data_IF_437473252775
#
_entry.id   IF_437473252775
#
_cell.length_a   1.000
_cell.length_b   1.000
_cell.length_c   1.000
_cell.angle_alpha   90.00
_cell.angle_beta   90.00
_cell.angle_gamma   90.00
#
_symmetry.space_group_name_H-M   'P 1'
#
loop_
_entity.id
_entity.type
_entity.pdbx_description
1 polymer ?
#
# COMPACT_ATOMS: atom_id res chain seq x y z
N UNK A 1 -29.37 41.69 24.31
CA UNK A 1 -28.35 42.04 24.75
C UNK A 1 -27.35 41.27 23.45
N UNK A 2 -25.99 42.05 23.20
CA UNK A 2 -25.12 42.13 22.72
C UNK A 2 -24.14 41.75 23.62
N UNK A 3 -22.76 40.48 23.41
CA UNK A 3 -21.73 40.50 23.55
C UNK A 3 -20.47 40.10 22.78
N UNK A 4 -20.30 41.46 22.30
CA UNK A 4 -19.13 41.44 21.39
C UNK A 4 -17.47 40.95 21.95
N UNK A 5 -16.59 40.19 21.56
CA UNK A 5 -15.45 40.18 21.72
C UNK A 5 -14.25 39.27 21.12
N UNK A 6 -13.94 39.66 19.94
CA UNK A 6 -12.50 40.15 19.69
C UNK A 6 -11.41 39.03 20.71
N UNK A 7 -10.52 38.26 19.54
CA UNK A 7 -8.99 37.88 19.86
C UNK A 7 -8.79 38.26 18.11
N UNK A 8 -7.55 39.09 18.15
CA UNK A 8 -6.85 39.08 16.77
C UNK A 8 -5.48 39.00 17.33
N UNK A 9 -4.78 37.90 16.73
CA UNK A 9 -2.82 38.34 16.11
C UNK A 9 -2.27 36.97 16.94
N UNK A 10 -1.37 36.64 16.29
CA UNK A 10 -0.51 35.74 16.70
C UNK A 10 0.36 35.08 15.36
N UNK A 11 0.57 36.23 15.05
CA UNK A 11 1.75 35.63 13.95
C UNK A 11 3.02 35.40 14.36
N UNK A 12 3.47 34.01 13.94
CA UNK A 12 4.51 33.19 14.01
C UNK A 12 5.09 32.97 12.30
N UNK A 13 5.86 33.85 12.26
CA UNK A 13 6.69 33.59 11.15
C UNK A 13 8.14 32.49 11.49
N UNK A 14 8.16 31.92 10.45
CA UNK A 14 9.56 30.98 10.68
C UNK A 14 10.26 30.94 9.24
N UNK A 15 10.93 32.09 9.01
CA UNK A 15 11.94 32.51 7.97
C UNK A 15 13.19 31.21 8.19
N UNK A 16 13.37 30.48 7.02
CA UNK A 16 14.96 29.96 6.51
C UNK A 16 16.20 29.39 7.60
N UNK A 17 16.18 28.17 7.68
CA UNK A 17 17.10 27.54 6.54
C UNK A 17 17.75 25.81 6.71
N UNK A 18 17.64 25.32 5.11
CA UNK A 18 17.82 24.32 5.41
C UNK A 18 18.10 23.92 3.38
N UNK A 19 19.36 24.52 2.55
CA UNK A 19 19.83 24.40 1.76
C UNK A 19 20.72 22.97 1.74
N UNK A 20 21.11 22.61 0.45
CA UNK A 20 21.74 21.28 -0.09
C UNK A 20 21.16 19.81 0.39
N UNK A 21 20.13 19.38 -0.47
CA UNK A 21 20.55 17.89 -0.65
C UNK A 21 19.95 17.70 -2.07
N UNK A 22 20.63 18.11 -3.59
CA UNK A 22 20.70 17.48 -4.46
C UNK A 22 21.50 16.22 -4.81
N UNK A 23 21.61 15.36 -6.03
CA UNK A 23 20.71 15.59 -7.17
C UNK A 23 20.55 13.28 -7.20
N UNK A 24 19.38 13.25 -8.31
CA UNK A 24 19.25 11.61 -8.36
C UNK A 24 18.41 11.79 -9.45
N UNK A 25 18.38 12.53 -10.58
CA UNK A 25 17.65 11.22 -11.78
C UNK A 25 19.48 12.13 -13.07
N UNK A 26 19.93 11.16 -13.34
CA UNK A 26 20.27 10.77 -14.21
C UNK A 26 22.06 10.57 -14.45
N UNK A 27 22.69 9.85 -14.29
CA UNK A 27 23.95 9.21 -14.68
C UNK A 27 24.38 8.86 -16.13
N UNK A 28 24.92 9.62 -16.46
CA UNK A 28 25.60 9.40 -17.73
C UNK A 28 26.63 8.47 -17.95
N UNK A 29 26.91 7.20 -18.54
CA UNK A 29 27.99 6.68 -18.91
C UNK A 29 28.24 6.88 -20.75
N UNK A 30 29.69 7.31 -20.66
CA UNK A 30 29.49 7.62 -22.00
C UNK A 30 30.08 5.98 -23.06
N UNK A 31 30.06 5.86 -23.89
CA UNK A 31 30.63 6.58 -25.38
C UNK A 31 30.05 6.42 -26.72
N UNK A 32 30.27 7.50 -27.34
CA UNK A 32 30.37 7.26 -29.31
C UNK A 32 28.97 8.06 -29.80
N UNK A 33 29.63 9.17 -30.07
CA UNK A 33 29.17 10.04 -31.30
C UNK A 33 27.74 10.09 -31.77
N UNK A 34 26.81 11.12 -31.57
CA UNK A 34 25.97 11.80 -32.49
C UNK A 34 25.67 12.79 -31.89
N UNK A 35 25.46 13.67 -33.07
CA UNK A 35 25.14 14.97 -33.24
C UNK A 35 23.58 15.16 -32.70
N UNK A 36 23.47 15.57 -31.64
CA UNK A 36 21.54 15.78 -31.87
C UNK A 36 21.58 17.19 -30.91
N UNK A 37 20.57 17.63 -31.18
CA UNK A 37 20.17 18.79 -30.58
C UNK A 37 19.90 19.65 -29.20
N UNK A 38 21.02 20.46 -28.76
CA UNK A 38 20.38 20.96 -27.08
C UNK A 38 18.89 21.09 -26.68
N UNK A 39 18.51 20.28 -25.91
CA UNK A 39 17.54 20.60 -25.37
C UNK A 39 17.30 21.46 -24.27
N UNK A 40 16.76 22.11 -23.61
CA UNK A 40 17.35 23.09 -22.82
C UNK A 40 17.21 22.67 -21.38
N UNK A 41 17.70 22.54 -20.54
CA UNK A 41 18.10 22.35 -19.38
C UNK A 41 16.82 22.68 -18.43
N UNK A 42 16.14 21.69 -17.60
CA UNK A 42 15.40 21.96 -16.72
C UNK A 42 15.14 22.68 -15.59
N UNK A 43 16.67 23.24 -15.33
CA UNK A 43 17.01 24.94 -14.96
C UNK A 43 16.67 26.37 -15.63
N UNK A 44 16.63 26.16 -17.04
CA UNK A 44 16.35 27.01 -18.14
C UNK A 44 14.79 27.27 -17.75
N UNK A 45 13.92 26.13 -18.17
CA UNK A 45 12.66 26.20 -17.96
C UNK A 45 11.99 26.47 -16.35
N UNK A 46 12.61 25.99 -15.44
CA UNK A 46 11.95 26.53 -13.97
C UNK A 46 12.45 28.34 -13.74
N UNK A 47 13.52 28.67 -14.85
CA UNK A 47 13.80 30.30 -14.44
C UNK A 47 12.51 30.88 -15.23
N UNK A 48 12.14 30.46 -16.21
CA UNK A 48 10.76 30.62 -16.70
C UNK A 48 9.26 30.35 -16.70
N UNK A 49 9.19 30.00 -15.99
CA UNK A 49 8.04 29.75 -14.96
C UNK A 49 7.62 30.42 -13.56
N UNK A 50 7.52 31.85 -14.71
CA UNK A 50 7.44 33.39 -13.47
C UNK A 50 5.28 33.08 -13.03
N UNK A 51 5.24 32.90 -11.70
CA UNK A 51 4.12 32.49 -11.52
C UNK A 51 3.34 33.96 -11.99
N UNK A 52 3.36 35.04 -12.00
CA UNK A 52 2.85 36.33 -12.65
C UNK A 52 2.27 36.13 -13.95
N UNK A 53 3.56 35.78 -14.97
CA UNK A 53 3.36 35.01 -16.57
C UNK A 53 2.68 34.19 -16.17
N UNK A 54 2.44 33.35 -16.01
CA UNK A 54 1.84 32.32 -15.38
C UNK A 54 0.22 32.98 -15.69
N UNK A 55 0.05 33.07 -14.50
CA UNK A 55 -1.70 33.68 -14.43
C UNK A 55 -2.02 34.77 -15.24
N UNK A 56 -1.08 36.01 -16.18
CA UNK A 56 -1.44 36.20 -16.81
C UNK A 56 -1.88 35.57 -18.61
N UNK A 57 -1.65 34.41 -18.73
CA UNK A 57 -1.68 33.67 -19.90
C UNK A 57 -3.42 33.61 -20.42
N UNK A 58 -3.67 34.12 -21.66
CA UNK A 58 -5.37 34.35 -22.11
C UNK A 58 -5.86 32.71 -21.63
N UNK A 59 -6.72 32.90 -21.09
CA UNK A 59 -7.96 31.67 -20.74
C UNK A 59 -8.96 31.75 -21.82
N UNK A 60 -8.77 30.47 -22.16
CA UNK A 60 -9.61 29.78 -22.23
C UNK A 60 -10.97 30.18 -21.41
N UNK A 61 -11.55 31.12 -21.42
CA UNK A 61 -12.75 31.47 -20.58
C UNK A 61 -12.51 30.74 -19.05
N UNK A 62 -12.40 31.20 -18.55
CA UNK A 62 -12.89 30.39 -16.67
C UNK A 62 -11.78 30.94 -15.84
N UNK A 63 -11.08 32.14 -15.99
CA UNK A 63 -10.78 32.36 -14.14
C UNK A 63 -11.30 33.28 -13.36
N UNK A 64 -11.88 32.74 -12.33
CA UNK A 64 -11.83 33.47 -11.39
C UNK A 64 -10.60 33.84 -10.78
N UNK A 65 -10.13 35.36 -10.79
CA UNK A 65 -8.49 35.46 -10.18
C UNK A 65 -8.90 35.26 -8.43
N UNK A 66 -8.03 34.60 -7.74
CA UNK A 66 -7.95 34.64 -6.65
C UNK A 66 -6.34 34.26 -6.54
N UNK A 67 -5.94 34.90 -5.16
CA UNK A 67 -4.64 34.58 -4.93
C UNK A 67 -4.47 33.11 -4.57
N UNK A 68 -3.18 32.63 -5.51
CA UNK A 68 -3.39 31.35 -5.41
C UNK A 68 -1.72 30.79 -5.02
N UNK A 69 -1.71 30.18 -3.51
CA UNK A 69 -0.49 29.96 -2.72
C UNK A 69 0.00 28.80 -4.17
N UNK A 70 1.21 28.94 -4.85
CA UNK A 70 1.47 27.83 -5.77
C UNK A 70 2.44 27.20 -4.89
N UNK A 71 1.87 26.40 -4.24
CA UNK A 71 2.98 25.27 -3.43
C UNK A 71 2.30 23.95 -3.25
N UNK A 72 2.93 22.34 -3.82
CA UNK A 72 2.20 21.36 -3.45
C UNK A 72 1.91 20.41 -5.00
N UNK A 73 2.60 21.17 -5.78
CA UNK A 73 1.89 20.51 -6.96
C UNK A 73 3.40 20.06 -7.69
N UNK A 74 3.70 19.23 -7.62
CA UNK A 74 4.69 18.40 -8.55
C UNK A 74 4.91 18.48 -10.11
N UNK A 75 5.55 19.49 -11.18
CA UNK A 75 5.41 19.89 -12.09
C UNK A 75 5.68 18.17 -13.10
N UNK A 76 4.94 17.76 -13.53
CA UNK A 76 5.29 16.64 -14.68
C UNK A 76 5.61 16.94 -15.81
N UNK A 77 7.06 16.82 -15.72
CA UNK A 77 8.13 17.28 -17.50
C UNK A 77 8.62 16.12 -18.58
N UNK A 78 7.44 16.28 -19.88
CA UNK A 78 7.77 15.38 -20.62
C UNK A 78 8.52 15.77 -21.17
N UNK A 79 9.28 15.61 -21.90
CA UNK A 79 10.93 15.51 -22.56
C UNK A 79 11.20 14.71 -24.13
N UNK A 80 9.75 14.33 -24.31
CA UNK A 80 9.63 13.54 -25.74
C UNK A 80 9.49 14.16 -26.76
N UNK A 81 8.89 15.34 -27.27
CA UNK A 81 9.14 15.93 -27.92
C UNK A 81 9.78 17.54 -28.42
N UNK A 82 9.83 18.08 -29.20
CA UNK A 82 10.28 19.84 -29.42
C UNK A 82 9.96 20.72 -28.32
N UNK A 83 8.18 20.08 -27.44
CA UNK A 83 7.46 20.81 -26.71
C UNK A 83 7.82 20.20 -25.18
N UNK A 84 8.33 21.57 -24.65
CA UNK A 84 8.30 20.96 -23.18
C UNK A 84 7.16 21.76 -22.13
N UNK A 85 5.93 20.50 -21.55
CA UNK A 85 5.27 20.63 -20.71
C UNK A 85 5.44 20.70 -19.38
N UNK A 86 4.58 21.17 -18.25
CA UNK A 86 4.70 21.40 -17.28
C UNK A 86 2.71 21.20 -16.59
N UNK A 87 2.59 20.50 -16.24
CA UNK A 87 1.33 19.91 -15.40
C UNK A 87 1.14 21.02 -14.27
N UNK A 88 0.01 22.03 -14.05
CA UNK A 88 -0.27 22.72 -12.93
C UNK A 88 -1.45 22.47 -12.33
N UNK A 89 -1.84 21.36 -11.03
CA UNK A 89 -2.86 20.92 -10.35
C UNK A 89 -3.44 21.44 -8.80
N UNK A 90 -4.36 22.28 -9.05
CA UNK A 90 -4.65 23.00 -7.80
C UNK A 90 -5.88 21.67 -7.37
N UNK A 91 -5.86 21.09 -6.47
CA UNK A 91 -6.94 20.18 -6.37
C UNK A 91 -8.17 20.61 -5.52
N UNK A 92 -8.02 21.86 -4.56
CA UNK A 92 -9.07 22.59 -3.89
C UNK A 92 -10.04 22.86 -4.79
N UNK A 93 -9.22 23.35 -6.24
CA UNK A 93 -10.31 24.31 -7.28
C UNK A 93 -10.61 23.72 -7.83
N UNK A 94 -10.25 22.43 -8.12
CA UNK A 94 -10.92 21.24 -8.62
C UNK A 94 -10.34 21.35 -10.38
N UNK A 95 -8.76 22.28 -10.61
CA UNK A 95 -8.27 22.88 -11.33
C UNK A 95 -7.22 22.28 -11.76
N UNK A 96 -6.66 21.78 -13.47
CA UNK A 96 -5.67 21.50 -13.51
C UNK A 96 -5.62 21.62 -15.15
N UNK A 97 -4.15 22.55 -15.37
CA UNK A 97 -3.91 23.12 -16.16
C UNK A 97 -2.49 22.94 -16.80
N UNK A 98 -2.27 22.53 -18.14
CA UNK A 98 -1.27 21.77 -18.91
C UNK A 98 -0.42 23.38 -19.10
N UNK A 99 0.55 23.95 -19.37
CA UNK A 99 1.57 24.76 -19.78
C UNK A 99 2.24 24.17 -20.69
N UNK A 100 2.26 24.58 -21.98
CA UNK A 100 3.46 24.05 -22.94
C UNK A 100 4.35 25.40 -23.47
N UNK A 101 5.46 25.12 -23.53
CA UNK A 101 6.95 26.00 -23.64
C UNK A 101 7.20 26.32 -25.16
N UNK A 102 6.98 27.04 -25.88
CA UNK A 102 7.04 27.32 -27.57
C UNK A 102 8.55 28.05 -27.93
N UNK A 103 9.36 27.26 -28.30
CA UNK A 103 10.53 28.04 -28.66
C UNK A 103 10.08 28.22 -30.18
N UNK A 104 9.71 29.65 -30.27
CA UNK A 104 9.52 30.64 -31.69
C UNK A 104 10.61 31.45 -32.00
N UNK A 105 11.27 31.19 -33.73
CA UNK A 105 11.92 32.13 -34.07
C UNK A 105 11.72 33.97 -33.33
N UNK A 106 10.24 34.30 -33.22
CA UNK A 106 9.95 35.27 -33.10
C UNK A 106 9.71 35.98 -31.91
N UNK A 107 10.17 34.97 -30.63
CA UNK A 107 10.30 34.97 -28.87
C UNK A 107 9.63 33.53 -28.34
N UNK A 108 10.31 33.16 -27.51
CA UNK A 108 9.79 31.71 -26.75
C UNK A 108 8.16 32.30 -26.39
N UNK A 109 7.21 31.83 -26.26
CA UNK A 109 6.08 31.59 -25.86
C UNK A 109 5.33 30.69 -25.14
N UNK A 110 4.48 31.04 -23.69
CA UNK A 110 3.90 29.98 -23.07
C UNK A 110 2.27 29.86 -23.73
N UNK A 111 1.54 28.89 -23.55
CA UNK A 111 0.15 28.34 -23.95
C UNK A 111 -0.04 27.46 -23.26
N UNK A 112 -1.50 27.80 -22.65
CA UNK A 112 -2.04 26.53 -22.02
C UNK A 112 -2.66 25.78 -22.70
N UNK A 113 -2.42 24.00 -22.89
CA UNK A 113 -3.25 23.35 -23.18
C UNK A 113 -3.79 22.38 -22.26
N UNK A 114 -4.67 21.33 -22.54
CA UNK A 114 -5.70 21.19 -22.00
C UNK A 114 -4.87 19.24 -21.52
N UNK A 115 -4.88 18.64 -20.59
CA UNK A 115 -4.65 17.49 -20.20
C UNK A 115 -5.53 16.31 -21.41
N UNK A 116 -5.04 15.69 -21.93
CA UNK A 116 -5.11 14.76 -23.13
C UNK A 116 -6.17 13.64 -22.50
N UNK A 117 -6.11 13.06 -21.09
CA UNK A 117 -6.89 12.86 -20.41
C UNK A 117 -8.22 13.27 -20.50
N UNK A 118 -8.66 14.51 -20.00
CA UNK A 118 -9.30 15.81 -19.45
C UNK A 118 -8.49 16.22 -18.31
N UNK A 119 -8.60 17.16 -17.27
CA UNK A 119 -7.92 17.32 -15.92
C UNK A 119 -8.66 16.91 -14.64
N UNK A 120 -9.82 16.00 -15.00
CA UNK A 120 -9.96 15.14 -14.06
C UNK A 120 -9.20 13.93 -13.29
N UNK A 121 -9.00 13.04 -14.54
CA UNK A 121 -7.38 12.80 -14.26
C UNK A 121 -6.20 13.05 -13.61
N UNK A 122 -6.04 14.59 -13.96
CA UNK A 122 -4.64 14.75 -13.16
C UNK A 122 -5.03 15.22 -11.88
N UNK A 123 -6.00 16.19 -11.61
CA UNK A 123 -6.29 16.12 -10.16
C UNK A 123 -6.35 14.87 -9.33
N UNK A 124 -6.64 13.82 -9.77
CA UNK A 124 -7.53 12.56 -9.28
C UNK A 124 -5.91 11.94 -8.54
N UNK A 125 -4.76 12.25 -9.99
CA UNK A 125 -3.43 11.66 -9.57
C UNK A 125 -3.19 12.57 -8.32
N UNK A 126 -3.20 13.53 -8.22
CA UNK A 126 -2.46 14.54 -7.01
C UNK A 126 -3.31 14.02 -5.91
N UNK A 127 -4.36 13.32 -5.69
CA UNK A 127 -5.59 13.48 -4.60
C UNK A 127 -4.82 11.78 -4.21
N UNK A 128 -3.92 10.94 -5.31
CA UNK A 128 -3.33 9.65 -4.87
C UNK A 128 -2.50 9.85 -3.18
N UNK A 129 -2.61 8.99 -2.10
CA UNK A 129 -1.60 8.75 -1.31
C UNK A 129 0.17 8.83 -2.27
N UNK A 130 0.87 9.83 -1.90
CA UNK A 130 2.38 10.50 -2.15
C UNK A 130 3.04 8.95 -2.84
N UNK A 131 3.01 8.08 -1.33
CA UNK A 131 4.02 6.72 -1.92
C UNK A 131 3.58 5.78 -3.36
N UNK A 132 2.26 5.85 -3.64
CA UNK A 132 1.55 5.18 -4.31
C UNK A 132 2.28 5.70 -5.91
N UNK A 133 2.76 6.80 -5.91
CA UNK A 133 3.41 7.69 -7.27
C UNK A 133 4.84 6.69 -7.03
N UNK A 134 5.43 6.51 -6.18
CA UNK A 134 6.99 6.04 -5.82
C UNK A 134 6.91 4.51 -6.65
N UNK A 135 5.88 3.60 -6.17
CA UNK A 135 6.06 2.56 -5.76
C UNK A 135 6.63 1.83 -7.44
N UNK A 136 6.24 2.99 -8.70
CA UNK A 136 6.63 2.25 -9.89
C UNK A 136 8.33 2.14 -10.35
N UNK A 137 8.69 3.44 -9.44
CA UNK A 137 10.46 3.33 -9.98
C UNK A 137 10.57 2.43 -9.22
N UNK A 138 10.17 1.24 -7.69
CA UNK A 138 11.00 0.39 -7.12
C UNK A 138 10.15 -1.06 -7.71
N UNK A 139 9.18 -1.20 -8.67
CA UNK A 139 8.75 -2.47 -9.23
C UNK A 139 9.33 -2.56 -10.31
N UNK A 140 10.27 -1.59 -10.97
CA UNK A 140 11.19 -1.93 -12.52
C UNK A 140 12.64 -2.07 -11.65
N UNK A 141 13.03 -2.00 -10.33
CA UNK A 141 14.32 -2.42 -9.73
C UNK A 141 15.40 -1.30 -10.17
N UNK A 142 15.01 0.44 -10.60
CA UNK A 142 15.88 1.57 -10.73
C UNK A 142 16.35 2.01 -9.82
N UNK A 143 16.66 1.42 -7.95
CA UNK A 143 17.64 2.13 -7.46
C UNK A 143 17.87 1.29 -6.10
N UNK A 144 19.18 1.43 -5.89
CA UNK A 144 19.84 1.09 -4.27
C UNK A 144 19.29 1.31 -3.05
N UNK A 145 18.72 2.28 -3.10
CA UNK A 145 17.97 2.63 -1.68
C UNK A 145 16.70 1.83 -1.80
N UNK A 146 16.21 0.94 -1.65
CA UNK A 146 15.03 0.25 -1.56
C UNK A 146 14.50 0.48 -0.21
N UNK A 147 13.32 0.55 0.89
CA UNK A 147 12.80 1.02 1.98
C UNK A 147 13.17 -0.33 1.87
N UNK A 148 12.81 -0.52 3.61
CA UNK A 148 12.58 -1.98 4.47
C UNK A 148 11.72 -2.40 3.84
N UNK A 149 11.18 -3.74 3.32
CA UNK A 149 10.32 -4.41 2.88
C UNK A 149 9.40 -4.97 4.13
N UNK A 150 8.65 -4.86 4.25
CA UNK A 150 7.54 -5.43 4.68
C UNK A 150 6.76 -6.58 4.63
N UNK A 151 6.50 -7.14 5.24
CA UNK A 151 5.54 -8.59 4.85
C UNK A 151 4.34 -8.07 5.04
N UNK A 152 3.32 -9.18 3.71
CA UNK A 152 2.44 -8.41 3.56
C UNK A 152 1.33 -9.94 3.86
N UNK A 153 1.97 -11.06 3.89
CA UNK A 153 1.26 -12.42 4.37
C UNK A 153 -0.11 -12.07 5.18
N UNK A 154 0.35 -11.42 6.45
CA UNK A 154 -0.35 -10.80 7.04
C UNK A 154 -2.15 -9.62 7.32
N UNK A 155 -1.83 -9.07 5.61
CA UNK A 155 -2.44 -8.47 5.41
C UNK A 155 -3.76 -8.90 5.31
N UNK A 156 -5.29 -8.45 4.31
CA UNK A 156 -6.44 -8.86 3.87
C UNK A 156 -5.75 -9.34 2.87
N UNK A 157 -6.70 -10.37 1.90
CA UNK A 157 -6.59 -10.53 1.09
C UNK A 157 -8.10 -10.86 -0.20
N UNK A 158 -8.05 -10.28 -0.99
CA UNK A 158 -9.31 -10.62 -1.65
C UNK A 158 -9.05 -10.76 -3.04
N UNK A 159 -9.47 -11.53 -3.97
CA UNK A 159 -8.83 -12.12 -5.63
C UNK A 159 -7.75 -12.42 -5.64
N UNK A 160 -7.32 -12.65 -4.87
CA UNK A 160 -5.65 -13.18 -4.46
C UNK A 160 -4.37 -11.61 -4.50
N UNK A 161 -5.15 -10.94 -4.21
CA UNK A 161 -4.31 -9.41 -4.44
C UNK A 161 -4.38 -8.46 -2.60
N UNK A 162 -3.32 -8.60 -2.06
CA UNK A 162 -3.62 -7.63 -0.92
C UNK A 162 -4.21 -6.39 -0.88
N UNK A 163 -4.68 -6.04 0.33
CA UNK A 163 -5.45 -5.03 0.66
C UNK A 163 -4.62 -4.00 1.24
N UNK A 164 -4.59 -3.21 1.11
CA UNK A 164 -3.34 -2.23 2.36
C UNK A 164 -4.56 -0.88 2.37
N UNK A 165 -4.00 0.33 3.31
CA UNK A 165 -4.83 1.26 3.78
C UNK A 165 -3.35 2.26 4.04
N UNK A 166 -4.06 3.49 3.80
CA UNK A 166 -3.29 4.67 4.49
C UNK A 166 -2.58 4.78 5.84
N UNK A 167 -3.88 3.99 6.59
CA UNK A 167 -3.69 4.49 7.97
C UNK A 167 -2.53 3.34 8.55
N UNK A 168 -2.58 1.89 7.73
CA UNK A 168 -1.55 1.24 8.94
C UNK A 168 -0.37 0.36 7.82
N UNK A 169 -0.60 0.47 6.31
CA UNK A 169 0.82 0.09 5.41
C UNK A 169 1.46 1.19 5.03
N UNK A 170 3.14 1.11 5.20
CA UNK A 170 3.94 1.22 4.94
C UNK A 170 4.59 1.83 3.45
N UNK A 171 5.24 2.25 2.72
CA UNK A 171 5.58 2.05 1.54
C UNK A 171 6.56 1.03 1.41
N UNK A 172 6.81 0.12 2.04
CA UNK A 172 7.71 -1.03 2.12
C UNK A 172 6.22 -2.09 2.41
N UNK A 173 5.44 -2.22 2.25
CA UNK A 173 4.21 -3.09 2.32
C UNK A 173 3.83 -3.07 0.56
N UNK A 174 3.52 -1.73 0.69
CA UNK A 174 3.06 -1.89 -0.94
C UNK A 174 4.48 -1.87 -2.14
N UNK A 175 5.65 -1.80 -1.53
CA UNK A 175 6.99 -2.20 -2.22
C UNK A 175 6.49 -3.80 -2.76
N UNK A 176 6.32 -4.48 -1.58
CA UNK A 176 6.06 -5.98 -1.16
C UNK A 176 4.61 -6.53 -2.20
N UNK A 177 3.84 -6.05 -2.11
CA UNK A 177 2.53 -6.09 -2.91
C UNK A 177 3.07 -6.06 -4.47
N UNK A 178 3.16 -4.97 -4.65
CA UNK A 178 3.78 -4.71 -6.28
C UNK A 178 4.99 -5.79 -6.61
N UNK A 179 5.32 -6.64 -5.91
CA UNK A 179 6.55 -7.69 -6.29
C UNK A 179 6.10 -8.82 -6.43
N UNK A 180 5.07 -8.94 -4.94
CA UNK A 180 4.19 -10.24 -5.14
C UNK A 180 3.39 -10.85 -6.40
N UNK A 181 3.27 -12.24 -6.32
CA UNK A 181 1.97 -12.09 -7.85
C UNK A 181 0.95 -12.07 -7.20
N UNK A 182 -0.25 -11.29 -8.30
CA UNK A 182 0.18 -10.88 -9.41
C UNK A 182 0.66 -9.55 -9.84
N UNK A 183 1.34 -8.50 -8.81
CA UNK A 183 1.95 -7.85 -8.75
C UNK A 183 0.98 -6.41 -8.84
N UNK A 184 -0.09 -6.52 -8.15
CA UNK A 184 -1.34 -5.78 -7.88
C UNK A 184 -1.71 -5.75 -6.69
N UNK A 185 -2.19 -4.59 -6.18
CA UNK A 185 -3.15 -4.66 -5.11
C UNK A 185 -4.41 -3.45 -4.75
N UNK A 186 -5.07 -3.74 -3.84
CA UNK A 186 -6.20 -2.81 -3.43
C UNK A 186 -5.94 -1.97 -2.45
N UNK A 187 -6.33 -0.26 -2.29
CA UNK A 187 -5.82 0.67 -1.65
C UNK A 187 -6.80 1.08 -1.21
N UNK A 188 -6.69 1.17 0.21
CA UNK A 188 -7.86 2.06 0.59
C UNK A 188 -7.25 4.03 0.80
N UNK A 189 -7.70 4.50 0.90
CA UNK A 189 -7.60 5.98 1.68
C UNK A 189 -8.84 6.57 2.23
N UNK A 190 -8.92 7.30 3.34
CA UNK A 190 -9.89 7.22 3.95
C UNK A 190 -10.88 8.60 3.76
N UNK A 191 -12.26 8.08 3.35
CA UNK A 191 -13.15 8.91 2.78
C UNK A 191 -12.91 8.94 1.13
N UNK A 192 -12.32 7.92 0.37
CA UNK A 192 -12.34 8.03 -1.18
C UNK A 192 -12.31 6.67 -1.56
N UNK A 193 -13.09 6.19 -3.22
CA UNK A 193 -13.24 5.07 -3.47
C UNK A 193 -11.63 4.25 -3.33
N UNK A 194 -12.04 3.04 -3.14
CA UNK A 194 -11.19 1.92 -3.23
C UNK A 194 -10.69 2.06 -4.71
N UNK A 195 -8.90 1.53 -4.85
CA UNK A 195 -8.33 1.85 -5.93
C UNK A 195 -7.66 0.34 -6.55
N UNK A 196 -7.31 -0.09 -7.44
CA UNK A 196 -6.67 -0.91 -7.84
C UNK A 196 -6.08 -0.33 -8.17
N UNK A 197 -4.32 -0.96 -7.64
CA UNK A 197 -2.80 -0.77 -7.79
C UNK A 197 -2.30 -1.39 -9.01
N UNK A 198 -1.71 -1.30 -10.23
CA UNK A 198 -1.08 -2.20 -11.11
C UNK A 198 0.28 -1.30 -11.94
N UNK A 199 1.09 -1.15 -10.86
CA UNK A 199 2.46 -0.87 -11.28
C UNK A 199 3.22 -0.89 -12.70
N UNK A 200 3.08 -2.17 -12.95
CA UNK A 200 3.32 -2.68 -13.87
C UNK A 200 2.50 -2.17 -15.54
N UNK A 201 1.92 -1.32 -15.54
CA UNK A 201 0.85 -1.03 -16.73
C UNK A 201 1.00 0.81 -16.27
N UNK A 202 1.25 0.93 -17.75
CA UNK A 202 0.68 2.33 -18.09
C UNK A 202 -0.75 3.42 -17.12
N UNK A 203 -1.61 2.63 -17.29
CA UNK A 203 -2.82 2.76 -16.06
C UNK A 203 -2.95 2.04 -14.74
N UNK A 204 -1.80 2.80 -13.96
CA UNK A 204 -1.32 2.35 -12.57
C UNK A 204 -2.53 2.84 -11.30
N UNK A 205 -3.43 3.03 -12.21
CA UNK A 205 -4.69 3.24 -10.54
C UNK A 205 -6.22 3.15 -11.57
N UNK A 206 -6.72 2.10 -10.96
CA UNK A 206 -8.00 1.84 -11.50
C UNK A 206 -9.00 2.10 -10.25
N UNK A 207 -10.06 3.01 -10.06
CA UNK A 207 -11.07 2.72 -9.73
C UNK A 207 -11.49 1.51 -9.67
N UNK A 208 -12.28 1.23 -8.09
CA UNK A 208 -13.06 -0.35 -8.44
C UNK A 208 -14.00 0.10 -6.81
N UNK A 209 -15.29 -0.61 -7.00
CA UNK A 209 -16.07 -0.86 -6.34
C UNK A 209 -16.78 -1.73 -5.83
N UNK A 210 -16.21 -3.14 -6.14
CA UNK A 210 -15.46 -4.38 -5.63
C UNK A 210 -16.37 -4.46 -4.31
N UNK A 211 -17.89 -4.68 -4.09
CA UNK A 211 -18.37 -4.81 -2.54
C UNK A 211 -17.55 -5.79 -1.48
N UNK A 212 -17.06 -6.91 -2.46
CA UNK A 212 -16.26 -7.90 -1.95
C UNK A 212 -15.16 -7.76 -1.36
N UNK A 213 -14.27 -6.79 -1.83
CA UNK A 213 -12.94 -5.94 -1.27
C UNK A 213 -13.23 -5.57 0.32
N UNK A 214 -14.28 -4.92 -0.32
CA UNK A 214 -14.73 -3.93 1.31
C UNK A 214 -15.07 -4.73 1.98
N UNK A 215 -16.07 -5.72 1.52
CA UNK A 215 -16.77 -6.79 2.56
C UNK A 215 -15.32 -7.29 3.65
N UNK A 216 -14.35 -7.94 2.44
CA UNK A 216 -13.42 -8.52 3.24
C UNK A 216 -12.42 -7.81 3.94
N UNK A 217 -12.08 -6.34 3.51
CA UNK A 217 -11.59 -5.75 4.53
C UNK A 217 -11.88 -5.61 5.85
N UNK A 218 -13.02 -5.18 5.92
CA UNK A 218 -14.25 -5.17 7.02
C UNK A 218 -14.08 -6.64 7.82
N UNK A 219 -14.44 -7.39 7.53
CA UNK A 219 -14.00 -8.75 8.01
C UNK A 219 -12.98 -9.01 8.96
N UNK A 220 -11.89 -8.80 8.08
CA UNK A 220 -10.36 -8.83 8.84
C UNK A 220 -10.48 -7.78 9.81
N UNK A 221 -11.05 -6.47 9.43
CA UNK A 221 -10.53 -5.67 10.71
C UNK A 221 -10.71 -6.04 11.68
N UNK A 222 -12.14 -6.64 11.79
CA UNK A 222 -13.11 -7.60 13.13
C UNK A 222 -12.70 -8.27 13.27
N UNK A 223 -11.85 -9.25 12.82
CA UNK A 223 -11.38 -10.58 13.04
C UNK A 223 -10.34 -10.15 13.68
N UNK A 224 -9.51 -9.39 13.54
CA UNK A 224 -8.22 -8.32 14.22
C UNK A 224 -8.35 -8.06 15.55
N UNK A 225 -9.25 -7.22 15.46
CA UNK A 225 -9.75 -6.88 16.61
C UNK A 225 -10.06 -8.25 18.08
N UNK A 226 -10.66 -8.93 17.26
CA UNK A 226 -11.11 -9.95 18.05
C UNK A 226 -10.17 -11.10 18.18
N UNK A 227 -9.61 -11.68 17.47
CA UNK A 227 -8.34 -12.69 17.58
C UNK A 227 -7.20 -12.36 17.41
N UNK A 228 -6.53 -10.80 17.03
CA UNK A 228 -5.34 -10.87 16.90
C UNK A 228 -4.95 -10.50 15.16
N UNK A 229 -3.65 -10.24 14.85
CA UNK A 229 -3.58 -9.66 13.48
C UNK A 229 -3.28 -11.53 12.79
N UNK A 230 -1.94 -12.25 13.86
CA UNK A 230 -2.06 -13.36 12.94
C UNK A 230 -3.08 -14.25 13.10
N UNK A 231 -4.47 -14.42 13.50
CA UNK A 231 -5.45 -15.23 13.03
C UNK A 231 -6.32 -14.91 12.35
N UNK A 232 -6.42 -13.30 12.39
CA UNK A 232 -7.26 -12.93 11.31
C UNK A 232 -6.49 -12.73 9.81
N UNK A 233 -5.14 -13.12 9.97
CA UNK A 233 -4.42 -13.61 8.33
C UNK A 233 -4.68 -14.76 8.60
N UNK A 234 -5.01 -15.75 9.21
CA UNK A 234 -5.47 -17.38 8.55
C UNK A 234 -6.63 -17.46 8.18
N UNK A 235 -7.63 -16.45 8.42
CA UNK A 235 -8.96 -16.49 7.98
C UNK A 235 -9.38 -15.78 6.64
N UNK A 236 -8.43 -14.24 6.41
CA UNK A 236 -8.67 -13.74 5.43
C UNK A 236 -7.62 -12.98 5.14
N UNK A 237 -6.47 -13.10 5.50
CA UNK A 237 -5.53 -12.86 4.89
C UNK A 237 -4.95 -13.75 3.65
N UNK A 238 -3.67 -13.78 2.98
CA UNK A 238 -3.17 -14.70 1.79
C UNK A 238 -3.47 -15.84 2.00
N UNK A 239 -4.29 -16.21 0.52
CA UNK A 239 -4.77 -17.93 0.96
C UNK A 239 -3.81 -18.83 1.26
N UNK A 240 -4.39 -19.53 2.37
CA UNK A 240 -3.44 -20.72 2.33
C UNK A 240 -3.48 -21.68 1.42
N UNK A 241 -2.70 -22.20 0.50
CA UNK A 241 -2.67 -23.32 -0.48
C UNK A 241 -2.76 -24.11 0.09
N UNK A 242 -3.06 -25.66 0.02
CA UNK A 242 -3.27 -26.88 0.46
C UNK A 242 -1.99 -27.46 -0.29
N UNK A 243 -1.52 -28.26 0.38
CA UNK A 243 -0.07 -29.01 -0.20
C UNK A 243 -0.84 -30.61 0.18
N UNK A 244 -0.18 -31.16 -0.34
CA UNK A 244 -0.14 -32.80 -0.46
C UNK A 244 -0.29 -33.31 0.67
N UNK A 245 -1.22 -34.15 1.06
CA UNK A 245 -1.41 -35.01 2.87
C UNK A 245 -1.72 -36.73 2.04
N UNK A 246 -0.15 -36.79 2.15
CA UNK A 246 -0.27 -38.70 1.45
C UNK A 246 -0.53 -39.26 2.81
N UNK A 247 -0.76 -38.85 3.96
CA UNK A 247 -0.88 -39.36 5.09
C UNK A 247 -2.59 -39.46 5.50
N UNK A 248 -3.01 -38.32 4.92
CA UNK A 248 -4.58 -37.80 5.59
C UNK A 248 -4.27 -37.47 7.05
N UNK A 249 -3.58 -36.77 7.63
CA UNK A 249 -3.11 -36.43 8.26
C UNK A 249 -4.03 -35.26 8.77
N UNK A 250 -4.77 -34.72 8.22
CA UNK A 250 -5.78 -33.13 7.96
C UNK A 250 -7.02 -33.86 8.33
N UNK A 251 -7.70 -34.58 7.87
CA UNK A 251 -8.63 -35.45 7.82
C UNK A 251 -8.88 -36.54 9.16
N UNK A 252 -7.58 -36.69 10.22
CA UNK A 252 -7.80 -37.55 11.34
C UNK A 252 -8.57 -36.80 12.21
N UNK A 253 -9.13 -38.06 13.04
CA UNK A 253 -10.02 -37.85 14.61
C UNK A 253 -9.47 -37.61 15.54
N UNK A 254 -8.41 -37.29 15.74
CA UNK A 254 -7.11 -36.94 16.93
C UNK A 254 -8.00 -35.90 17.68
N UNK A 255 -8.31 -36.33 19.06
CA UNK A 255 -8.62 -35.80 19.87
C UNK A 255 -8.15 -34.21 20.32
N UNK A 256 -8.79 -33.46 21.15
CA UNK A 256 -8.28 -31.72 21.14
C UNK A 256 -6.87 -31.87 21.45
N UNK A 257 -6.59 -32.71 22.68
CA UNK A 257 -5.42 -32.52 23.79
C UNK A 257 -3.90 -33.11 22.84
N UNK A 258 -4.18 -33.39 21.70
CA UNK A 258 -2.89 -33.71 20.55
C UNK A 258 -2.76 -32.94 20.06
N UNK A 259 -3.53 -31.59 19.52
CA UNK A 259 -3.33 -30.30 18.91
C UNK A 259 -2.30 -29.60 19.14
N UNK A 260 -1.69 -28.91 18.47
CA UNK A 260 -0.40 -28.44 18.95
C UNK A 260 -0.63 -26.75 19.42
N UNK A 261 0.17 -26.26 20.63
CA UNK A 261 -0.74 -24.73 20.80
C UNK A 261 0.35 -24.00 20.49
N UNK A 262 -0.31 -22.70 20.52
CA UNK A 262 0.39 -21.59 19.85
C UNK A 262 0.14 -20.65 21.03
N UNK A 263 1.14 -19.37 21.12
CA UNK A 263 0.62 -18.64 22.13
C UNK A 263 0.60 -17.12 21.44
N UNK A 264 0.43 -15.92 22.00
CA UNK A 264 0.81 -14.58 21.30
C UNK A 264 2.31 -14.24 20.13
N UNK A 265 3.25 -15.22 20.40
CA UNK A 265 4.38 -15.07 19.74
C UNK A 265 4.75 -16.36 18.63
N UNK A 266 3.54 -17.28 18.41
CA UNK A 266 3.62 -17.82 17.13
C UNK A 266 3.38 -16.90 16.20
N UNK A 267 4.22 -17.76 14.96
CA UNK A 267 4.20 -16.34 13.52
C UNK A 267 2.95 -17.13 13.35
N UNK A 268 2.51 -16.49 11.84
CA UNK A 268 1.41 -17.24 10.56
C UNK A 268 1.88 -18.52 10.01
N UNK A 269 3.08 -18.42 9.73
CA UNK A 269 3.61 -20.11 8.69
C UNK A 269 3.88 -21.11 9.98
N UNK A 270 3.85 -20.87 11.01
CA UNK A 270 3.78 -21.64 12.20
C UNK A 270 2.60 -22.61 12.38
N UNK A 271 1.46 -21.38 12.27
CA UNK A 271 0.30 -21.78 12.36
C UNK A 271 -0.54 -22.25 10.99
N UNK A 272 0.01 -22.02 9.93
CA UNK A 272 -0.40 -22.91 8.58
C UNK A 272 0.50 -24.12 8.90
N UNK A 273 1.53 -24.49 8.99
CA UNK A 273 2.40 -25.25 8.97
C UNK A 273 1.46 -26.69 9.49
N UNK A 274 0.24 -26.12 10.63
CA UNK A 274 -0.08 -27.17 11.82
C UNK A 274 -1.36 -27.49 11.44
N UNK A 275 -2.14 -26.41 10.53
CA UNK A 275 -3.41 -26.52 9.65
C UNK A 275 -2.98 -27.16 8.44
N UNK A 276 -1.66 -26.95 7.71
CA UNK A 276 -2.01 -28.13 6.34
C UNK A 276 -1.57 -29.42 6.91
N UNK A 277 -0.89 -30.22 8.00
CA UNK A 277 -0.35 -31.16 8.68
C UNK A 277 -1.37 -31.62 9.29
N UNK A 278 -2.24 -31.45 9.86
CA UNK A 278 -3.13 -31.99 10.80
C UNK A 278 -4.81 -30.90 10.83
N UNK A 279 -4.82 -30.19 9.99
CA UNK A 279 -6.26 -29.54 9.82
C UNK A 279 -6.86 -28.51 11.02
N UNK A 280 -6.04 -28.81 12.19
CA UNK A 280 -6.74 -27.80 13.48
C UNK A 280 -5.20 -27.49 14.32
N UNK A 281 -5.37 -26.74 15.28
CA UNK A 281 -4.82 -25.79 16.41
C UNK A 281 -5.32 -25.36 17.23
N UNK A 282 -4.43 -24.78 18.02
CA UNK A 282 -5.10 -24.43 19.38
C UNK A 282 -4.15 -22.98 19.42
N UNK A 283 -4.54 -21.88 19.55
CA UNK A 283 -4.63 -20.63 19.81
C UNK A 283 -4.57 -20.16 21.43
N UNK A 284 -3.45 -19.83 22.37
CA UNK A 284 -4.46 -18.85 23.40
C UNK A 284 -3.28 -17.51 23.51
N UNK A 285 -4.64 -16.38 23.39
CA UNK A 285 -3.85 -15.32 23.24
C UNK A 285 -4.46 -14.44 24.45
N UNK A 286 -3.34 -13.41 24.81
CA UNK A 286 -4.17 -12.20 25.74
C UNK A 286 -3.76 -10.91 25.10
N UNK A 287 -5.36 -10.53 25.37
CA UNK A 287 -6.02 -9.13 24.51
C UNK A 287 -6.22 -8.12 25.45
N UNK A 288 -5.76 -7.39 25.68
CA UNK A 288 -6.47 -6.53 27.05
C UNK A 288 -5.99 -6.95 28.21
N UNK A 289 -5.55 -7.66 28.33
CA UNK A 289 -5.01 -8.11 30.02
C UNK A 289 -6.02 -9.14 30.13
N UNK A 290 -6.57 -9.99 28.98
CA UNK A 290 -7.94 -10.84 29.23
C UNK A 290 -7.14 -12.40 28.01
N UNK A 291 -7.23 -13.44 28.92
CA UNK A 291 -6.57 -14.73 28.53
C UNK A 291 -7.83 -15.40 27.74
N UNK A 292 -7.85 -14.90 26.05
CA UNK A 292 -8.73 -16.02 25.26
C UNK A 292 -8.01 -17.21 25.03
N UNK A 293 -8.96 -18.31 24.68
CA UNK A 293 -8.34 -20.17 23.97
C UNK A 293 -9.24 -19.99 22.43
N UNK A 294 -8.49 -20.14 21.82
CA UNK A 294 -9.47 -20.89 20.28
C UNK A 294 -8.55 -21.97 20.22
N UNK A 295 -9.83 -22.54 18.78
CA UNK A 295 -9.77 -23.69 18.53
C UNK A 295 -10.00 -23.16 17.24
N UNK A 296 -8.40 -23.29 16.18
CA UNK A 296 -9.00 -23.07 14.87
C UNK A 296 -8.46 -24.23 13.47
N UNK A 297 -9.44 -24.48 12.55
CA UNK A 297 -9.76 -25.95 12.05
C UNK A 297 -9.80 -25.06 10.43
N UNK A 298 -9.76 -25.97 9.91
CA UNK A 298 -9.62 -26.30 8.64
C UNK A 298 -11.46 -27.16 8.39
N UNK A 299 -12.13 -26.43 7.76
CA UNK A 299 -13.33 -26.90 7.21
C UNK A 299 -13.10 -27.64 6.21
N UNK A 300 -12.61 -27.80 5.02
CA UNK A 300 -12.41 -28.52 3.96
C UNK A 300 -10.93 -29.57 4.05
N UNK A 301 -10.94 -29.97 5.31
CA UNK A 301 -9.78 -31.42 5.25
C UNK A 301 -9.43 -31.92 4.15
N UNK A 302 -10.15 -32.32 3.28
CA UNK A 302 -10.02 -32.55 2.11
C UNK A 302 -9.70 -32.27 0.73
N UNK A 303 -8.99 -30.83 1.00
CA UNK A 303 -9.09 -30.04 0.04
C UNK A 303 -7.86 -30.83 -0.67
N UNK A 304 -7.62 -31.11 -2.06
CA UNK A 304 -6.24 -31.62 -2.50
C UNK A 304 -5.35 -30.56 -3.05
N UNK A 305 -3.73 -30.90 -3.52
CA UNK A 305 -2.95 -30.02 -4.08
C UNK A 305 -3.77 -28.74 -5.04
N UNK A 306 -3.21 -27.44 -3.98
CA UNK A 306 -3.47 -26.14 -5.37
C UNK A 306 -4.81 -25.81 -4.80
N UNK A 307 -5.47 -26.68 -4.20
CA UNK A 307 -7.04 -25.90 -3.38
C UNK A 307 -6.50 -25.15 -2.15
N UNK A 308 -7.72 -23.84 -2.39
CA UNK A 308 -7.50 -23.11 -0.52
C UNK A 308 -8.08 -23.78 0.23
N UNK A 309 -7.34 -23.81 1.43
CA UNK A 309 -7.93 -24.01 2.69
C UNK A 309 -8.47 -23.13 3.14
N UNK A 310 -9.98 -23.34 3.57
CA UNK A 310 -10.80 -22.28 4.83
C UNK A 310 -10.77 -22.63 5.55
N UNK A 311 -10.25 -21.63 6.57
CA UNK A 311 -10.24 -21.66 8.05
C UNK A 311 -11.61 -20.92 8.58
N UNK A 312 -11.83 -21.79 9.77
CA UNK A 312 -12.41 -21.21 11.27
C UNK A 312 -12.28 -21.03 12.29
N UNK A 313 -12.06 -20.07 12.93
CA UNK A 313 -11.93 -19.49 14.55
C UNK A 313 -13.36 -19.97 15.51
N UNK A 314 -13.00 -20.47 16.69
CA UNK A 314 -14.33 -20.56 17.61
C UNK A 314 -13.25 -20.90 19.28
N UNK A 315 -14.08 -19.89 19.78
CA UNK A 315 -13.46 -20.22 21.59
C UNK A 315 -13.55 -21.41 21.54
N UNK A 316 -12.77 -22.32 22.63
CA UNK A 316 -12.66 -23.29 23.15
C UNK A 316 -13.95 -22.94 24.46
N UNK A 317 -14.77 -24.24 24.04
CA UNK A 317 -16.46 -24.88 25.06
C UNK A 317 -15.55 -24.88 25.94
N UNK A 318 -16.70 -24.73 27.26
CA UNK A 318 -15.94 -24.79 28.59
C UNK A 318 -15.64 -26.30 28.81
N UNK A 319 -16.02 -27.48 28.28
CA UNK A 319 -15.37 -28.43 28.54
C UNK A 319 -14.05 -28.96 28.03
N UNK A 320 -14.01 -28.22 26.26
CA UNK A 320 -12.72 -28.51 26.34
C UNK A 320 -11.60 -27.78 27.13
N UNK A 321 -11.94 -26.47 27.70
CA UNK A 321 -10.99 -25.34 29.06
C UNK A 321 -11.20 -26.49 29.60
N UNK A 322 -11.90 -27.31 30.52
CA UNK A 322 -11.93 -28.02 31.53
C UNK A 322 -11.13 -29.21 31.07
N UNK A 323 -10.98 -29.49 30.05
CA UNK A 323 -9.96 -30.99 29.83
C UNK A 323 -8.44 -30.13 30.00
N UNK A 324 -8.41 -28.88 29.28
CA UNK A 324 -7.08 -28.53 28.99
C UNK A 324 -6.71 -28.30 30.91
N UNK A 325 -7.79 -27.89 31.45
CA UNK A 325 -6.50 -27.21 32.98
C UNK A 325 -6.47 -28.53 33.89
N UNK A 326 -6.75 -29.64 33.19
CA UNK A 326 -7.14 -31.03 33.84
C UNK A 326 -5.54 -31.90 33.33
N UNK A 327 -5.65 -31.69 32.43
CA UNK A 327 -4.19 -32.14 31.45
C UNK A 327 -2.78 -30.78 31.04
N UNK A 328 -3.09 -30.14 31.96
CA UNK A 328 -1.87 -28.99 31.80
C UNK A 328 -0.66 -29.21 32.35
N UNK A 329 -0.70 -29.63 33.44
CA UNK A 329 0.72 -30.63 33.88
C UNK A 329 1.46 -31.19 33.07
N UNK A 330 0.73 -32.30 32.14
CA UNK A 330 1.12 -33.21 31.18
C UNK A 330 1.38 -32.70 29.87
N UNK A 331 0.94 -31.55 29.54
CA UNK A 331 1.18 -31.45 27.83
C UNK A 331 1.92 -30.09 27.84
N UNK A 332 2.99 -30.03 27.62
CA UNK A 332 4.02 -29.50 26.99
C UNK A 332 3.57 -28.41 25.98
N UNK A 333 3.73 -26.90 26.26
CA UNK A 333 3.78 -26.35 25.38
C UNK A 333 4.50 -26.11 23.90
N UNK A 334 4.06 -26.61 22.35
CA UNK A 334 5.33 -26.29 21.68
C UNK A 334 5.82 -25.01 21.23
N UNK A 335 6.84 -24.62 21.89
CA UNK A 335 7.81 -23.73 21.63
C UNK A 335 8.29 -24.31 20.79
N UNK A 336 8.30 -23.69 19.50
CA UNK A 336 10.02 -24.73 18.44
C UNK A 336 10.97 -24.07 19.00
N UNK A 337 12.05 -24.92 19.41
CA UNK A 337 13.15 -24.72 18.91
C UNK A 337 12.96 -23.97 17.67
N UNK A 338 13.72 -22.75 17.63
CA UNK A 338 14.63 -21.96 15.96
C UNK A 338 15.61 -23.03 15.47
N UNK A 339 15.72 -24.17 14.95
CA UNK A 339 16.54 -24.40 14.54
C UNK A 339 16.81 -23.23 12.84
N UNK A 340 18.04 -22.16 13.47
CA UNK A 340 18.41 -21.96 12.58
C UNK A 340 18.98 -22.39 11.62
N UNK A 341 18.55 -22.58 10.31
CA UNK A 341 18.95 -23.23 8.96
C UNK A 341 19.89 -22.19 8.41
N UNK A 342 21.08 -22.15 9.31
CA UNK A 342 22.35 -21.54 9.26
C UNK A 342 22.64 -22.14 7.02
N UNK A 343 22.23 -21.63 6.52
CA UNK A 343 22.24 -21.61 5.15
C UNK A 343 23.78 -21.35 5.18
N UNK A 344 24.80 -22.16 4.82
CA UNK A 344 25.93 -22.27 4.48
C UNK A 344 26.48 -22.19 2.97
N UNK A 345 26.72 -20.95 2.55
CA UNK A 345 27.35 -20.80 1.57
C UNK A 345 28.27 -21.57 0.42
#
# INVERSE_FOLDING_TARGET
>A
MKLSGMFRIGFVAAIVTALILLPSCIASGTDEASTSTTHPSVKTYMDHLNTEKISTLPSLERFVQGESDLYDAVPFIHTGSRQQYVGIVDVSKNDARLINFIKDPNGDRLEQTVFRDGPSKAIRLFQLHPDLHRIRTFAYGARSDIPHLESIEDLAYANGRPILSEESETLGHMISAARDTPGEFYYFQNGKPLILVTPSTVEQFQDTREAEVHRTYTEYLADKEKYGKTIASLTRGNPIIATDDPLGQRKSGRGLINFARFDNQATREQMVTELQRYGRLRVHQQIDGKKYRYKVKVSNPGATEGQRLKVYVKPLSFIERSQEKIMAPFLKFQIPLMTELRVSH
#
